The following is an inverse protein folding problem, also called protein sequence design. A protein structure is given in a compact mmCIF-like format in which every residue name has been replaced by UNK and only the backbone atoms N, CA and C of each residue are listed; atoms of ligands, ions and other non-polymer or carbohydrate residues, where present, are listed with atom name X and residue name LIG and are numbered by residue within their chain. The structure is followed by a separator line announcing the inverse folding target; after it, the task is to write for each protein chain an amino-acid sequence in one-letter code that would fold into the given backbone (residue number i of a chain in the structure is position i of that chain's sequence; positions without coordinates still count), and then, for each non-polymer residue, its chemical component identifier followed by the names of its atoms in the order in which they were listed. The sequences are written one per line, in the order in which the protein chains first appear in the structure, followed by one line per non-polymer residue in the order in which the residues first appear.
data_IF_116063896097
#
_entry.id   IF_116063896097
#
_cell.length_a   1.000
_cell.length_b   1.000
_cell.length_c   1.000
_cell.angle_alpha   90.00
_cell.angle_beta   90.00
_cell.angle_gamma   90.00
#
_symmetry.space_group_name_H-M   'P 1'
#
loop_
_entity.id
_entity.type
_entity.pdbx_description
1 polymer ?
#
# COMPACT_ATOMS: atom_id res chain seq x y z
N UNK A 1 -7.54 -10.84 24.89
CA UNK A 1 -8.31 -9.30 24.93
C UNK A 1 -8.62 -8.42 23.35
N UNK A 2 -9.43 -8.96 22.62
CA UNK A 2 -9.63 -7.39 21.66
C UNK A 2 -10.31 -6.40 21.75
N UNK A 3 -9.52 -5.38 21.66
CA UNK A 3 -9.72 -4.23 22.22
C UNK A 3 -11.09 -3.82 20.38
N UNK A 4 -12.09 -3.58 21.49
CA UNK A 4 -13.63 -3.76 20.40
C UNK A 4 -13.04 -2.26 20.06
N UNK A 5 -12.50 -2.01 18.87
CA UNK A 5 -11.89 -0.46 18.27
C UNK A 5 -13.17 0.26 17.48
N UNK A 6 -13.41 1.20 18.82
CA UNK A 6 -14.35 2.05 18.87
C UNK A 6 -14.55 2.57 17.17
N UNK A 7 -15.38 2.55 17.00
CA UNK A 7 -15.31 3.20 15.41
C UNK A 7 -15.84 4.35 15.55
N UNK A 8 -14.24 5.24 14.93
CA UNK A 8 -14.03 6.88 15.05
C UNK A 8 -15.14 7.41 13.79
N UNK A 9 -16.18 8.15 14.22
CA UNK A 9 -16.87 8.49 13.55
C UNK A 9 -16.68 10.01 12.96
N UNK A 10 -15.81 9.90 11.83
CA UNK A 10 -15.53 11.46 11.17
C UNK A 10 -16.48 11.56 9.80
N UNK A 11 -16.68 13.34 10.20
CA UNK A 11 -17.42 14.09 9.31
C UNK A 11 -16.77 13.91 7.68
N UNK A 12 -17.55 14.63 7.10
CA UNK A 12 -17.25 14.61 5.41
C UNK A 12 -16.09 15.32 5.48
N UNK A 13 -16.14 16.30 6.32
CA UNK A 13 -14.59 17.59 6.16
C UNK A 13 -12.89 16.68 6.57
N UNK A 14 -13.57 15.83 7.21
CA UNK A 14 -12.33 15.17 7.84
C UNK A 14 -11.94 13.72 6.63
N UNK A 15 -12.82 13.20 5.95
CA UNK A 15 -12.97 12.34 4.78
C UNK A 15 -12.60 13.31 3.35
N UNK A 16 -12.75 14.42 3.46
CA UNK A 16 -12.17 15.71 2.26
C UNK A 16 -10.84 15.60 2.51
N UNK A 17 -10.49 16.15 3.69
CA UNK A 17 -9.05 16.02 4.08
C UNK A 17 -7.70 14.91 3.94
N UNK A 18 -8.39 13.68 4.35
CA UNK A 18 -8.01 12.41 3.73
C UNK A 18 -7.53 12.03 2.15
N UNK A 19 -8.54 12.16 1.78
CA UNK A 19 -8.75 12.52 0.47
C UNK A 19 -7.47 12.96 -0.45
N UNK A 20 -7.48 14.41 0.15
CA UNK A 20 -6.53 15.40 -0.13
C UNK A 20 -5.00 15.38 0.16
N UNK A 21 -5.10 14.22 1.00
CA UNK A 21 -3.56 14.02 2.00
C UNK A 21 -3.30 12.81 0.59
N UNK A 22 -4.22 12.51 0.57
CA UNK A 22 -3.36 10.84 -0.29
C UNK A 22 -3.49 11.66 -1.79
N UNK A 23 -1.98 10.84 -2.18
CA UNK A 23 -1.13 10.96 -3.31
C UNK A 23 -0.17 12.52 -3.17
N UNK A 24 -0.50 13.38 -2.39
CA UNK A 24 -0.32 14.91 -1.69
C UNK A 24 0.25 14.73 -0.34
N UNK A 25 0.60 14.35 0.36
CA UNK A 25 0.46 14.40 2.00
C UNK A 25 1.39 15.46 2.32
N UNK A 26 2.08 16.23 1.30
CA UNK A 26 3.27 17.00 2.11
C UNK A 26 2.22 18.57 1.27
N UNK A 27 1.23 18.64 0.53
CA UNK A 27 0.38 19.84 0.67
C UNK A 27 0.44 20.47 1.57
N UNK A 28 0.25 21.85 1.78
CA UNK A 28 -0.16 23.22 2.92
C UNK A 28 -1.50 22.62 3.38
N UNK A 29 -1.41 23.15 4.28
CA UNK A 29 -3.15 23.26 4.95
C UNK A 29 -3.63 24.18 4.41
N UNK A 30 -3.07 25.30 4.13
CA UNK A 30 -4.26 26.22 2.98
C UNK A 30 -4.30 25.95 2.21
N UNK A 31 -3.51 25.09 1.22
CA UNK A 31 -3.75 25.06 -0.20
C UNK A 31 -5.16 23.73 -0.10
N UNK A 32 -5.03 22.69 1.10
CA UNK A 32 -5.87 21.82 1.29
C UNK A 32 -7.27 22.40 1.74
N UNK A 33 -7.50 23.17 2.49
CA UNK A 33 -8.09 24.81 3.34
C UNK A 33 -9.06 25.19 2.12
N UNK A 34 -8.50 25.82 0.98
CA UNK A 34 -9.29 26.14 -0.43
C UNK A 34 -9.92 24.71 -0.73
N UNK A 35 -9.60 23.75 -1.08
CA UNK A 35 -10.08 22.75 -1.83
C UNK A 35 -10.94 22.26 -1.28
N UNK A 36 -11.37 21.76 0.44
CA UNK A 36 -12.12 21.28 1.12
C UNK A 36 -12.77 22.90 1.67
N UNK A 37 -12.95 23.95 1.31
CA UNK A 37 -14.23 25.03 1.86
C UNK A 37 -13.76 25.27 3.62
N UNK A 38 -12.39 25.22 4.48
CA UNK A 38 -11.89 25.51 5.69
C UNK A 38 -11.16 26.30 5.72
N UNK A 39 -10.95 26.98 6.96
CA UNK A 39 -9.87 27.54 7.29
C UNK A 39 -8.30 26.86 7.50
N UNK A 40 -7.55 27.41 7.53
CA UNK A 40 -6.23 27.12 7.68
C UNK A 40 -6.19 26.21 8.92
N UNK A 41 -6.28 26.69 9.85
CA UNK A 41 -6.47 26.53 10.83
C UNK A 41 -7.33 25.29 11.55
N UNK A 42 -8.66 25.58 10.87
CA UNK A 42 -9.48 23.91 11.32
C UNK A 42 -9.43 22.66 10.18
N UNK A 43 -8.28 22.96 9.33
CA UNK A 43 -7.38 21.89 8.44
C UNK A 43 -6.25 21.31 9.51
N UNK A 44 -5.83 22.21 10.11
CA UNK A 44 -4.87 22.25 10.84
C UNK A 44 -4.97 21.01 12.28
N UNK A 45 -6.36 21.81 13.31
CA UNK A 45 -6.64 21.02 13.96
C UNK A 45 -7.52 19.64 13.74
N UNK A 46 -7.99 19.68 12.72
CA UNK A 46 -8.40 17.88 12.06
C UNK A 46 -7.79 17.02 12.01
N UNK A 47 -6.27 17.20 11.09
CA UNK A 47 -5.64 16.77 10.64
C UNK A 47 -4.59 15.80 12.33
N UNK A 48 -4.25 16.82 13.30
CA UNK A 48 -3.84 16.98 14.86
C UNK A 48 -4.66 16.16 15.32
N UNK A 49 -5.64 15.68 15.04
CA UNK A 49 -6.95 15.51 15.89
C UNK A 49 -7.36 13.52 15.29
N UNK A 50 -6.66 13.81 13.93
CA UNK A 50 -6.64 12.53 13.08
C UNK A 50 -5.48 11.58 13.17
N UNK A 51 -4.37 11.82 13.54
CA UNK A 51 -3.25 11.83 14.15
C UNK A 51 -3.21 11.60 15.48
N UNK A 52 -3.83 11.95 16.43
CA UNK A 52 -4.50 12.11 18.16
C UNK A 52 -5.13 10.57 18.11
N UNK A 53 -5.91 10.50 17.47
CA UNK A 53 -7.24 9.17 17.36
C UNK A 53 -6.39 8.58 16.68
N UNK A 54 -5.09 8.46 16.26
CA UNK A 54 -5.01 7.35 15.44
C UNK A 54 -5.17 6.57 14.44
N UNK A 55 -6.31 7.73 13.29
CA UNK A 55 -6.46 7.29 12.08
C UNK A 55 -5.46 7.27 11.25
N UNK A 56 -4.88 8.90 11.29
CA UNK A 56 -3.09 8.89 10.52
C UNK A 56 -2.14 8.24 11.70
N UNK A 57 -1.46 6.77 11.02
CA UNK A 57 -0.24 6.84 11.62
C UNK A 57 1.05 7.48 11.72
N UNK A 58 1.03 7.88 10.40
CA UNK A 58 2.12 8.73 10.00
C UNK A 58 2.26 8.57 8.13
N UNK A 59 2.94 9.20 7.85
CA UNK A 59 3.41 9.86 6.57
C UNK A 59 4.67 9.64 5.77
N UNK A 60 4.25 8.55 4.79
CA UNK A 60 5.56 8.24 3.60
C UNK A 60 5.96 8.43 2.52
N UNK A 61 6.66 8.79 1.73
CA UNK A 61 6.74 8.71 0.13
C UNK A 61 6.52 7.55 -0.49
N UNK A 62 5.76 7.67 -2.00
CA UNK A 62 5.50 6.45 -2.67
C UNK A 62 6.59 6.61 -3.42
N UNK A 63 7.56 5.51 -3.17
CA UNK A 63 9.02 6.03 -4.11
C UNK A 63 9.22 4.58 -5.26
N UNK A 64 9.32 4.67 -6.52
CA UNK A 64 9.44 3.94 -7.89
C UNK A 64 10.86 3.10 -7.47
N UNK A 65 10.91 2.19 -6.91
CA UNK A 65 12.37 1.17 -6.64
C UNK A 65 11.83 0.48 -7.41
N UNK A 66 10.99 -0.35 -8.42
CA UNK A 66 11.83 -0.75 -9.84
C UNK A 66 12.60 0.21 -11.00
N UNK A 67 12.45 1.58 -10.38
CA UNK A 67 13.58 2.58 -11.60
C UNK A 67 15.13 2.73 -10.54
N UNK A 68 14.88 2.27 -9.68
CA UNK A 68 16.46 2.06 -8.61
C UNK A 68 16.85 0.59 -8.49
N UNK A 69 16.11 -0.03 -9.39
CA UNK A 69 16.71 -1.74 -9.55
C UNK A 69 15.65 -2.90 -8.85
N UNK A 70 14.92 -2.68 -8.15
CA UNK A 70 14.45 -3.23 -7.26
C UNK A 70 13.19 -4.02 -8.24
N UNK A 71 13.14 -5.57 -7.75
CA UNK A 71 12.05 -6.65 -8.39
C UNK A 71 11.10 -6.35 -6.78
N UNK A 72 9.54 -6.68 -7.50
CA UNK A 72 8.40 -6.72 -6.47
C UNK A 72 7.87 -7.78 -6.17
N UNK A 73 8.68 -8.41 -4.69
CA UNK A 73 8.48 -9.77 -4.60
C UNK A 73 7.11 -10.03 -3.15
N UNK A 74 6.04 -11.10 -3.71
CA UNK A 74 5.42 -11.29 -2.58
C UNK A 74 5.04 -12.61 -2.13
N UNK A 75 4.59 -12.83 -0.97
CA UNK A 75 5.12 -14.03 -0.81
C UNK A 75 3.56 -13.73 0.36
N UNK A 76 3.03 -15.02 0.21
CA UNK A 76 1.62 -15.38 1.32
C UNK A 76 1.89 -17.02 1.46
N UNK A 77 1.74 -16.77 2.89
CA UNK A 77 2.01 -17.56 3.66
C UNK A 77 0.39 -18.13 4.51
N UNK A 78 0.08 -20.06 4.33
CA UNK A 78 -0.56 -20.12 5.48
C UNK A 78 -0.30 -21.02 6.46
N UNK A 79 -0.22 -20.70 8.19
CA UNK A 79 0.18 -21.30 9.14
C UNK A 79 -0.39 -22.51 9.23
N UNK A 80 -0.01 -23.33 10.14
CA UNK A 80 -0.30 -24.38 11.01
C UNK A 80 0.23 -24.62 12.03
N UNK A 81 -0.38 -25.25 13.10
CA UNK A 81 0.23 -26.07 14.32
C UNK A 81 1.11 -24.46 15.38
N UNK A 82 0.37 -23.03 14.99
CA UNK A 82 0.92 -22.28 15.87
C UNK A 82 0.69 -22.39 17.28
N UNK A 83 1.46 -21.83 18.15
CA UNK A 83 0.84 -21.60 20.00
C UNK A 83 1.36 -19.71 19.22
N UNK A 84 -0.06 -18.91 20.24
CA UNK A 84 0.53 -17.60 20.01
C UNK A 84 1.85 -16.96 20.32
N UNK A 85 3.14 -17.38 21.37
CA UNK A 85 4.77 -17.34 21.21
C UNK A 85 5.25 -17.61 20.20
N UNK A 86 4.55 -18.62 18.64
CA UNK A 86 4.79 -18.70 17.59
C UNK A 86 5.21 -17.70 16.45
N UNK A 87 3.94 -17.29 17.13
CA UNK A 87 2.96 -16.60 15.80
C UNK A 87 3.39 -15.31 16.08
N UNK A 88 3.97 -14.82 17.02
CA UNK A 88 4.37 -13.59 18.00
C UNK A 88 6.12 -13.38 16.93
N UNK A 89 6.45 -14.29 16.95
CA UNK A 89 8.08 -14.56 17.12
C UNK A 89 8.17 -14.92 15.58
N UNK A 90 7.15 -15.31 14.43
CA UNK A 90 7.52 -15.11 13.15
C UNK A 90 7.32 -13.87 12.85
N UNK A 91 5.64 -13.05 13.15
CA UNK A 91 5.71 -11.80 13.16
C UNK A 91 6.69 -11.03 13.41
N UNK A 92 7.50 -11.20 14.41
CA UNK A 92 8.70 -10.40 14.66
C UNK A 92 9.77 -9.96 13.65
N UNK A 93 10.06 -11.40 13.30
CA UNK A 93 11.17 -11.82 11.85
C UNK A 93 10.91 -10.58 10.74
N UNK A 94 9.61 -10.86 10.60
CA UNK A 94 8.57 -10.72 9.23
C UNK A 94 8.99 -8.58 9.63
N UNK A 95 7.95 -7.94 10.78
CA UNK A 95 8.56 -6.76 10.82
C UNK A 95 10.04 -6.34 10.77
N UNK A 96 11.20 -7.34 11.27
CA UNK A 96 12.60 -6.11 11.45
C UNK A 96 13.22 -7.22 10.41
N UNK A 97 13.07 -7.81 9.50
CA UNK A 97 13.29 -8.02 7.80
C UNK A 97 13.49 -6.82 7.71
N UNK A 98 14.94 -6.09 6.86
CA UNK A 98 14.80 -4.85 5.86
C UNK A 98 14.07 -4.98 4.98
N UNK A 99 14.56 -6.22 3.98
CA UNK A 99 14.27 -6.44 3.02
C UNK A 99 12.79 -6.73 3.02
N UNK A 100 11.64 -6.79 4.01
CA UNK A 100 10.39 -6.75 3.53
C UNK A 100 9.77 -4.84 3.81
N UNK A 101 9.23 -4.79 3.15
CA UNK A 101 8.66 -3.42 2.77
C UNK A 101 6.72 -3.31 3.33
N UNK A 102 6.47 -4.07 3.64
CA UNK A 102 4.96 -4.70 3.88
C UNK A 102 4.38 -5.50 4.29
N UNK A 103 4.09 -5.99 5.44
CA UNK A 103 3.51 -7.21 6.22
C UNK A 103 2.07 -6.63 6.19
N UNK A 104 0.88 -7.88 5.95
CA UNK A 104 -0.19 -7.81 6.13
C UNK A 104 -0.74 -9.50 6.70
N UNK A 105 -1.26 -8.99 8.03
CA UNK A 105 -2.42 -10.40 8.79
C UNK A 105 -3.38 -10.17 8.17
N UNK A 106 -4.23 -11.73 7.86
CA UNK A 106 -5.00 -11.53 7.28
C UNK A 106 -6.00 -12.92 7.49
N UNK A 107 -7.55 -13.41 6.84
CA UNK A 107 -7.97 -14.10 7.33
C UNK A 107 -8.63 -14.61 6.01
N UNK A 108 -8.29 -15.59 5.57
CA UNK A 108 -8.91 -16.40 4.39
C UNK A 108 -8.17 -17.55 3.90
N UNK A 109 -7.40 -17.76 2.71
CA UNK A 109 -6.92 -18.77 2.40
C UNK A 109 -5.84 -18.87 2.78
N UNK A 110 -4.91 -17.39 3.13
CA UNK A 110 -3.92 -17.04 3.71
C UNK A 110 -3.82 -16.62 4.85
N UNK A 111 -2.95 -16.41 5.75
CA UNK A 111 -2.69 -15.49 7.21
C UNK A 111 -1.83 -14.81 7.10
N UNK A 112 -0.76 -14.96 6.86
CA UNK A 112 0.21 -13.43 6.80
C UNK A 112 0.70 -13.60 5.57
N UNK A 113 0.31 -11.95 4.81
CA UNK A 113 0.73 -12.02 3.56
C UNK A 113 2.24 -10.74 3.38
N UNK A 114 3.17 -11.09 3.03
CA UNK A 114 4.39 -9.88 2.93
C UNK A 114 4.46 -9.29 1.41
N UNK A 115 5.35 -8.30 1.07
CA UNK A 115 5.91 -7.88 0.03
C UNK A 115 7.38 -7.28 0.39
N UNK A 116 8.10 -7.47 -0.35
CA UNK A 116 9.63 -7.38 -0.10
C UNK A 116 10.29 -6.69 -1.89
N UNK A 117 11.31 -6.10 -1.39
CA UNK A 117 12.08 -5.15 -2.99
C UNK A 117 13.41 -6.19 -2.46
N UNK A 118 13.71 -6.67 -3.80
CA UNK A 118 15.06 -7.65 -3.79
C UNK A 118 15.59 -7.06 -5.15
N UNK A 119 17.09 -7.24 -5.22
CA UNK A 119 17.65 -6.89 -6.01
C UNK A 119 17.68 -8.10 -7.51
N UNK A 120 17.25 -9.14 -7.25
CA UNK A 120 17.35 -9.87 -8.19
C UNK A 120 16.33 -11.68 -7.82
N UNK A 121 15.85 -12.51 -8.57
CA UNK A 121 15.37 -13.53 -8.09
C UNK A 121 16.07 -14.37 -7.27
N UNK A 122 17.34 -14.41 -7.57
CA UNK A 122 18.75 -15.39 -6.31
C UNK A 122 18.19 -14.87 -5.12
N UNK A 123 18.51 -13.90 -5.20
CA UNK A 123 18.68 -13.02 -3.48
C UNK A 123 17.19 -13.34 -3.33
N UNK A 124 16.19 -13.49 -4.08
CA UNK A 124 14.98 -13.67 -3.29
C UNK A 124 14.68 -15.13 -2.99
N UNK A 125 14.85 -15.93 -3.70
CA UNK A 125 15.08 -17.39 -3.63
C UNK A 125 15.42 -17.92 -2.63
N UNK A 126 16.77 -17.20 -2.32
CA UNK A 126 17.63 -17.48 -1.24
C UNK A 126 17.16 -17.64 -0.01
N UNK A 127 16.61 -15.75 -0.01
CA UNK A 127 15.96 -15.08 1.37
C UNK A 127 14.45 -15.99 1.80
N UNK A 128 13.42 -16.71 1.04
CA UNK A 128 12.64 -17.31 1.30
C UNK A 128 12.98 -18.64 1.40
N UNK A 129 13.71 -19.21 0.81
CA UNK A 129 14.40 -20.73 1.65
C UNK A 129 14.67 -20.37 3.15
N UNK A 130 15.26 -19.57 3.28
CA UNK A 130 16.04 -19.00 4.63
C UNK A 130 14.95 -19.01 5.66
N UNK A 131 13.98 -18.46 5.37
CA UNK A 131 12.60 -18.00 5.96
C UNK A 131 11.78 -19.49 5.97
N UNK A 132 11.34 -19.80 5.21
CA UNK A 132 10.61 -21.35 5.19
C UNK A 132 11.31 -22.16 5.97
N UNK A 133 12.52 -22.99 6.11
CA UNK A 133 12.99 -23.44 5.99
C UNK A 133 13.17 -23.64 7.62
N UNK A 134 13.77 -22.44 8.72
CA UNK A 134 13.13 -21.43 10.20
C UNK A 134 12.43 -22.17 10.62
N UNK A 135 11.12 -21.93 10.00
CA UNK A 135 9.61 -21.80 10.17
C UNK A 135 8.46 -23.08 9.74
N UNK A 136 9.37 -24.06 8.95
CA UNK A 136 8.71 -24.94 7.98
C UNK A 136 7.47 -25.87 8.58
N UNK A 137 7.86 -26.54 10.70
CA UNK A 137 6.67 -26.98 11.05
C UNK A 137 5.12 -26.04 10.54
N UNK A 138 5.74 -24.84 10.90
CA UNK A 138 4.46 -23.59 10.76
C UNK A 138 4.20 -23.17 10.11
N UNK A 139 5.01 -23.66 8.67
CA UNK A 139 3.86 -23.13 7.24
C UNK A 139 3.72 -24.30 6.72
N UNK A 140 2.39 -24.44 6.67
CA UNK A 140 1.19 -25.09 5.77
C UNK A 140 1.58 -25.00 4.55
N UNK A 141 1.10 -23.83 4.03
CA UNK A 141 1.48 -23.83 2.33
C UNK A 141 2.35 -22.26 2.18
N UNK A 142 3.05 -22.21 1.16
CA UNK A 142 3.79 -20.59 0.83
C UNK A 142 3.52 -20.40 -0.54
N UNK A 143 3.10 -19.64 -1.20
CA UNK A 143 3.12 -18.95 -2.66
C UNK A 143 3.72 -17.30 -2.76
N UNK A 144 4.78 -18.19 -4.05
CA UNK A 144 5.17 -16.15 -3.81
C UNK A 144 4.58 -15.96 -5.69
N UNK A 145 4.73 -14.17 -5.50
CA UNK A 145 4.15 -14.11 -6.73
C UNK A 145 4.97 -12.56 -6.69
N UNK A 146 5.37 -12.32 -8.39
CA UNK A 146 6.19 -10.77 -8.72
C UNK A 146 5.39 -9.61 -9.50
N UNK A 147 5.07 -8.79 -9.09
CA UNK A 147 4.81 -7.80 -8.98
C UNK A 147 5.27 -6.81 -10.56
N UNK A 148 4.18 -7.25 -11.33
CA UNK A 148 5.03 -6.61 -13.05
C UNK A 148 4.79 -5.09 -12.86
N UNK A 149 3.26 -4.82 -12.36
CA UNK A 149 2.65 -3.50 -12.40
C UNK A 149 1.71 -3.64 -11.35
N UNK A 150 2.42 -2.78 -10.53
CA UNK A 150 1.48 -2.16 -9.24
C UNK A 150 0.69 -0.93 -9.50
N UNK A 151 -0.67 -0.84 -9.05
CA UNK A 151 -1.00 0.62 -9.70
C UNK A 151 -2.28 0.98 -8.62
N UNK A 152 -1.78 1.99 -7.70
CA UNK A 152 -2.05 2.56 -6.40
C UNK A 152 -3.42 3.70 -6.80
N UNK A 153 -4.49 3.66 -6.90
CA UNK A 153 -5.67 4.37 -6.83
C UNK A 153 -5.70 5.40 -5.48
N UNK A 154 -6.76 6.42 -5.54
CA UNK A 154 -6.40 7.82 -4.85
C UNK A 154 -7.74 7.30 -3.92
N UNK A 155 -7.56 7.15 -2.41
CA UNK A 155 -8.83 6.70 -1.64
C UNK A 155 -10.09 7.21 -2.00
N UNK A 156 -10.42 6.70 -3.30
CA UNK A 156 -12.25 7.63 -3.75
C UNK A 156 -13.28 6.89 -3.12
N UNK A 157 -12.98 5.85 -1.95
CA UNK A 157 -14.02 5.07 -1.32
C UNK A 157 -14.10 6.11 -0.07
N UNK A 158 -13.49 7.20 -0.05
CA UNK A 158 -13.56 7.82 1.30
C UNK A 158 -14.57 9.36 0.35
N UNK A 159 -14.93 9.44 -0.28
CA UNK A 159 -15.73 10.04 -1.03
C UNK A 159 -16.87 10.13 -2.19
N UNK A 160 -16.87 8.42 -2.31
CA UNK A 160 -17.64 7.97 -3.83
C UNK A 160 -17.22 8.35 -5.19
N UNK A 161 -15.62 9.48 -4.77
CA UNK A 161 -15.75 9.60 -6.33
C UNK A 161 -15.16 8.39 -7.64
N UNK A 162 -15.79 9.44 -8.72
CA UNK A 162 -14.86 8.46 -10.12
C UNK A 162 -14.13 9.25 -10.65
N UNK A 163 -12.91 8.71 -11.67
CA UNK A 163 -11.76 9.54 -12.22
C UNK A 163 -10.60 8.38 -11.34
N UNK A 164 -9.71 8.86 -12.34
CA UNK A 164 -8.37 8.04 -12.00
C UNK A 164 -7.15 8.76 -11.88
N UNK A 165 -7.00 9.20 -10.77
CA UNK A 165 -5.54 10.03 -10.32
C UNK A 165 -4.91 8.14 -9.70
N UNK A 166 -3.80 7.75 -10.75
CA UNK A 166 -3.02 7.02 -10.24
C UNK A 166 -1.65 6.84 -10.15
N UNK A 167 -0.79 6.15 -9.07
CA UNK A 167 0.67 6.23 -9.11
C UNK A 167 0.79 5.06 -9.44
N UNK A 168 1.65 4.48 -10.64
CA UNK A 168 2.00 3.23 -10.89
C UNK A 168 3.58 3.08 -11.10
N UNK A 169 3.59 1.62 -10.41
CA UNK A 169 5.11 1.48 -10.24
C UNK A 169 4.52 0.21 -11.84
N UNK A 170 6.00 0.04 -12.26
CA UNK A 170 5.77 -0.59 -13.93
C UNK A 170 6.97 -1.64 -13.90
N UNK A 171 7.52 -2.64 -14.12
CA UNK A 171 8.71 -3.39 -14.75
C UNK A 171 9.52 -2.85 -15.70
N UNK A 172 10.54 -2.06 -15.39
CA UNK A 172 11.51 -1.63 -16.47
C UNK A 172 13.02 -1.89 -17.00
N UNK A 173 13.57 -1.35 -17.93
CA UNK A 173 14.87 -1.81 -18.09
C UNK A 173 15.79 -0.45 -17.61
N UNK A 174 15.05 0.37 -16.91
CA UNK A 174 15.44 1.57 -17.25
C UNK A 174 15.73 1.50 -15.38
N UNK A 175 17.04 1.50 -14.87
CA UNK A 175 17.71 1.58 -14.15
C UNK A 175 18.44 2.82 -13.50
N UNK A 176 17.99 3.45 -12.64
CA UNK A 176 18.54 4.79 -12.14
C UNK A 176 19.24 5.05 -11.11
N UNK A 177 20.01 5.65 -11.11
CA UNK A 177 21.99 5.58 -9.74
C UNK A 177 21.11 6.69 -9.45
N UNK A 178 20.65 7.34 -8.42
CA UNK A 178 20.79 8.16 -7.53
C UNK A 178 21.74 8.74 -6.09
N UNK A 179 22.15 9.84 -5.88
CA UNK A 179 23.16 10.59 -5.53
C UNK A 179 22.70 10.31 -4.12
N UNK A 180 24.08 10.19 -2.88
CA UNK A 180 24.03 9.74 -1.51
C UNK A 180 22.84 10.55 -0.58
N UNK A 181 23.38 11.72 -1.54
CA UNK A 181 22.46 12.71 -0.88
C UNK A 181 21.10 12.33 -0.61
N UNK A 182 20.50 12.27 -1.98
CA UNK A 182 19.26 11.73 -2.43
C UNK A 182 18.42 10.79 -1.74
N UNK A 183 19.54 9.56 -1.43
CA UNK A 183 19.46 8.38 -0.87
C UNK A 183 19.45 8.81 1.08
N UNK A 184 19.98 9.47 1.14
CA UNK A 184 19.69 10.17 2.58
C UNK A 184 18.12 10.98 2.75
N UNK A 185 18.05 11.59 1.76
CA UNK A 185 16.48 12.43 1.85
C UNK A 185 15.60 11.28 2.02
N UNK A 186 15.42 10.65 1.20
CA UNK A 186 14.33 9.60 0.68
C UNK A 186 14.96 8.28 2.11
N UNK A 187 15.27 8.48 3.35
CA UNK A 187 15.31 8.03 4.40
C UNK A 187 14.78 8.62 5.09
N UNK A 188 15.08 9.91 5.04
CA UNK A 188 14.40 10.34 6.16
C UNK A 188 12.90 11.33 5.76
N UNK A 189 12.83 10.82 4.92
CA UNK A 189 11.45 10.83 4.43
C UNK A 189 10.57 9.92 4.65
N UNK A 190 10.94 8.67 4.84
CA UNK A 190 10.39 7.79 5.08
C UNK A 190 9.86 7.28 6.43
N UNK A 191 10.47 8.21 7.26
CA UNK A 191 10.68 8.38 8.71
C UNK A 191 9.02 9.44 9.06
N UNK A 192 9.38 10.61 8.30
CA UNK A 192 7.87 11.26 8.45
C UNK A 192 8.18 12.41 6.66
N UNK A 193 7.08 11.83 5.63
CA UNK A 193 6.94 12.19 4.65
C UNK A 193 6.78 14.05 4.67
N UNK A 194 5.55 14.49 5.77
CA UNK A 194 5.33 15.78 6.30
C UNK A 194 6.11 16.43 6.62
N UNK A 195 6.90 16.22 7.52
CA UNK A 195 7.96 16.99 8.02
C UNK A 195 8.49 18.04 7.57
N UNK A 196 8.06 19.22 8.51
CA UNK A 196 8.54 21.01 7.57
C UNK A 196 10.25 20.35 7.19
N UNK A 197 10.36 20.87 6.07
CA UNK A 197 11.50 21.05 5.39
C UNK A 197 12.69 21.43 6.53
N UNK A 198 12.80 22.30 7.19
CA UNK A 198 13.49 23.18 8.35
C UNK A 198 14.09 22.10 9.26
N UNK A 199 12.86 21.29 9.57
CA UNK A 199 13.41 20.19 10.49
C UNK A 199 14.45 18.92 9.47
N UNK A 200 13.81 18.36 8.82
CA UNK A 200 14.62 17.81 7.19
C UNK A 200 15.91 18.18 6.85
N UNK A 201 15.95 19.18 6.69
CA UNK A 201 17.41 19.64 6.47
C UNK A 201 17.74 19.96 6.99
N UNK A 202 17.89 20.47 8.71
CA UNK A 202 18.62 20.40 9.92
C UNK A 202 19.27 18.73 10.17
N UNK A 203 18.22 17.79 10.09
CA UNK A 203 18.62 16.49 10.56
C UNK A 203 19.64 16.21 9.38
N UNK A 204 19.68 16.54 8.26
CA UNK A 204 20.57 16.59 6.79
C UNK A 204 21.84 17.23 6.72
N UNK A 205 21.98 18.40 7.55
CA UNK A 205 22.88 19.36 7.31
C UNK A 205 23.36 20.21 6.37
N UNK A 206 21.88 20.22 5.70
CA UNK A 206 21.93 20.95 4.24
C UNK A 206 20.89 22.04 4.04
N UNK A 207 20.90 23.12 3.27
CA UNK A 207 20.08 24.29 3.56
C UNK A 207 18.21 23.78 2.78
N UNK A 208 17.65 24.40 3.71
CA UNK A 208 16.00 23.88 3.26
C UNK A 208 16.09 24.21 2.14
N UNK A 209 16.36 24.62 0.96
CA UNK A 209 16.51 25.67 -0.61
C UNK A 209 17.29 24.34 -1.09
N UNK A 210 17.85 23.80 -0.58
CA UNK A 210 18.87 22.43 -1.41
C UNK A 210 17.59 21.33 -1.24
N UNK A 211 17.48 20.86 -0.07
CA UNK A 211 16.29 19.94 0.02
C UNK A 211 15.30 20.10 -0.51
N UNK A 212 14.49 21.60 -0.58
CA UNK A 212 13.54 21.62 -1.55
C UNK A 212 13.41 21.22 -3.12
N UNK A 213 14.75 21.82 -3.37
CA UNK A 213 15.12 21.21 -5.27
C UNK A 213 15.10 19.68 -5.63
N UNK A 214 16.06 19.14 -4.35
CA UNK A 214 16.11 17.87 -4.42
C UNK A 214 14.98 17.05 -4.40
N UNK A 215 14.03 17.02 -3.43
CA UNK A 215 12.67 16.52 -3.28
C UNK A 215 12.02 17.28 -4.58
N UNK A 216 12.14 17.79 -5.13
CA UNK A 216 11.13 18.13 -6.52
C UNK A 216 12.05 17.30 -7.92
N UNK A 217 13.30 17.46 -7.78
CA UNK A 217 13.98 16.58 -8.59
C UNK A 217 13.59 15.06 -8.59
N UNK A 218 13.46 14.87 -7.46
CA UNK A 218 13.26 13.36 -7.11
C UNK A 218 11.69 13.17 -7.88
N UNK A 219 10.76 13.86 -7.69
CA UNK A 219 9.33 14.07 -8.23
C UNK A 219 9.27 13.87 -9.41
N UNK A 220 10.34 15.00 -9.89
CA UNK A 220 10.11 15.21 -11.66
C UNK A 220 10.69 14.10 -12.20
N UNK A 221 11.95 13.43 -12.26
CA UNK A 221 12.93 11.95 -12.30
C UNK A 221 11.85 11.08 -11.88
N UNK A 222 10.25 11.16 -11.68
CA UNK A 222 9.36 10.09 -11.15
C UNK A 222 9.82 8.97 -10.02
N UNK A 223 11.05 9.18 -9.49
CA UNK A 223 11.50 8.35 -8.32
C UNK A 223 10.68 8.29 -7.30
N UNK A 224 10.41 9.77 -6.81
CA UNK A 224 9.36 9.73 -5.76
C UNK A 224 7.40 10.31 -6.76
N UNK A 225 6.47 8.97 -6.72
CA UNK A 225 5.37 9.24 -7.12
C UNK A 225 4.92 9.91 -6.80
N UNK A 226 4.45 10.08 -5.35
CA UNK A 226 3.73 11.06 -4.35
C UNK A 226 4.00 10.61 -2.92
N UNK A 227 3.19 11.33 -2.21
CA UNK A 227 3.23 11.23 -0.91
C UNK A 227 1.73 10.64 -0.01
N UNK A 228 1.92 9.68 1.24
CA UNK A 228 0.65 9.24 1.62
C UNK A 228 0.49 9.35 2.87
N UNK A 229 -0.64 9.59 3.64
CA UNK A 229 -0.75 9.46 5.11
C UNK A 229 -1.30 7.79 4.76
N UNK A 230 -0.80 7.26 6.08
CA UNK A 230 -0.99 5.80 6.64
C UNK A 230 -2.04 5.90 7.71
N UNK A 231 -2.97 5.43 7.00
CA UNK A 231 -4.17 5.14 7.51
C UNK A 231 -4.57 3.89 8.22
N UNK A 232 -5.25 3.95 9.54
CA UNK A 232 -5.76 3.06 10.09
C UNK A 232 -7.51 2.50 9.49
N UNK A 233 -7.80 2.25 8.28
CA UNK A 233 -8.94 2.07 7.85
C UNK A 233 -9.83 1.52 8.75
N UNK A 234 -9.73 0.28 9.73
CA UNK A 234 -10.80 -0.11 10.48
C UNK A 234 -11.25 0.73 11.29
N UNK A 235 -10.53 2.22 11.85
CA UNK A 235 -10.90 2.67 12.37
C UNK A 235 -12.26 4.16 11.85
N UNK A 236 -11.93 3.58 10.54
CA UNK A 236 -13.17 4.54 9.59
C UNK A 236 -14.30 3.75 9.35
N UNK A 237 -13.98 2.60 9.60
CA UNK A 237 -15.57 1.62 9.44
C UNK A 237 -15.41 0.99 8.12
N UNK A 238 -13.75 1.10 7.62
CA UNK A 238 -13.73 0.62 6.30
C UNK A 238 -12.72 -0.71 6.61
N UNK A 239 -13.01 -2.30 5.68
CA UNK A 239 -12.29 -3.39 5.83
C UNK A 239 -12.20 -3.30 4.53
N UNK A 240 -10.54 -3.92 4.55
CA UNK A 240 -9.57 -4.19 3.82
C UNK A 240 -10.13 -5.51 2.83
N UNK A 241 -10.35 -5.72 2.39
CA UNK A 241 -10.38 -6.89 1.35
C UNK A 241 -9.50 -7.20 -0.17
N UNK A 242 -8.21 -8.32 0.21
CA UNK A 242 -7.36 -8.41 -1.31
C UNK A 242 -8.53 -9.98 -1.90
N UNK A 243 -8.71 -9.70 -3.83
CA UNK A 243 -9.65 -10.38 -4.17
C UNK A 243 -8.47 -11.12 -5.47
N UNK A 244 -8.08 -12.23 -4.97
CA UNK A 244 -7.30 -12.70 -6.01
C UNK A 244 -8.04 -13.37 -7.18
N UNK A 245 -8.18 -13.13 -8.38
CA UNK A 245 -9.01 -13.56 -9.62
C UNK A 245 -7.60 -14.47 -10.34
N UNK A 246 -8.72 -15.46 -10.62
CA UNK A 246 -8.32 -16.32 -11.66
C UNK A 246 -9.51 -16.57 -12.77
N UNK A 247 -8.66 -16.14 -14.01
CA UNK A 247 -9.86 -15.79 -15.28
C UNK A 247 -9.65 -16.97 -16.02
N UNK A 248 -10.96 -17.07 -16.62
CA UNK A 248 -10.91 -18.00 -17.83
C UNK A 248 -10.00 -17.52 -18.95
N UNK A 249 -9.31 -18.58 -19.73
CA UNK A 249 -9.02 -17.60 -21.06
C UNK A 249 -9.54 -17.20 -21.82
N UNK A 250 -9.42 -15.83 -21.67
CA UNK A 250 -9.53 -14.43 -22.40
C UNK A 250 -9.28 -13.51 -23.42
N UNK A 251 -9.78 -13.42 -24.44
CA UNK A 251 -8.89 -12.37 -24.86
C UNK A 251 -8.76 -11.09 -24.49
N UNK A 252 -7.55 -10.18 -25.02
CA UNK A 252 -7.02 -9.12 -24.56
C UNK A 252 -8.07 -7.71 -24.53
N UNK A 253 -8.84 -8.07 -25.18
CA UNK A 253 -10.04 -6.65 -24.72
C UNK A 253 -10.93 -7.31 -24.24
N UNK A 254 -11.63 -8.73 -23.60
CA UNK A 254 -12.25 -8.61 -22.80
C UNK A 254 -11.63 -8.55 -21.10
N UNK A 255 -10.54 -8.67 -21.35
CA UNK A 255 -9.29 -8.66 -19.94
C UNK A 255 -9.39 -7.53 -19.42
N UNK A 256 -9.12 -6.50 -20.77
CA UNK A 256 -8.98 -4.72 -20.78
C UNK A 256 -10.29 -4.58 -20.06
N UNK A 257 -11.54 -4.80 -20.47
CA UNK A 257 -12.97 -4.46 -20.58
C UNK A 257 -12.62 -4.68 -18.80
N UNK A 258 -12.75 -5.65 -18.55
CA UNK A 258 -12.78 -5.87 -16.88
C UNK A 258 -11.66 -5.52 -16.13
N UNK A 259 -10.48 -5.30 -16.56
CA UNK A 259 -9.97 -4.42 -15.68
C UNK A 259 -10.13 -2.83 -15.97
N UNK A 260 -10.37 -2.25 -16.87
CA UNK A 260 -11.14 -1.10 -17.04
C UNK A 260 -12.18 -0.62 -15.80
N UNK A 261 -13.32 -1.53 -16.03
CA UNK A 261 -14.16 -1.99 -14.81
C UNK A 261 -14.17 -1.69 -14.02
N UNK A 262 -13.05 -2.29 -12.74
CA UNK A 262 -12.30 -2.41 -11.64
C UNK A 262 -11.01 -1.08 -11.30
N UNK A 263 -10.65 -0.57 -12.06
CA UNK A 263 -9.85 0.63 -12.45
C UNK A 263 -10.53 1.77 -11.96
N UNK A 264 -12.15 1.94 -12.42
CA UNK A 264 -13.00 3.04 -12.14
C UNK A 264 -14.00 2.81 -10.91
N UNK A 265 -13.77 1.50 -9.93
CA UNK A 265 -14.47 1.16 -9.45
C UNK A 265 -14.13 2.10 -7.57
N UNK A 266 -14.94 2.92 -7.51
CA UNK A 266 -14.64 3.73 -6.25
C UNK A 266 -13.61 2.88 -4.92
N UNK A 267 -14.27 1.82 -4.72
CA UNK A 267 -13.92 0.88 -3.54
C UNK A 267 -12.83 0.49 -4.17
N UNK A 268 -11.97 0.16 -5.32
CA UNK A 268 -10.93 -0.22 -5.62
C UNK A 268 -9.42 0.44 -5.38
N UNK A 269 -8.48 0.47 -4.66
CA UNK A 269 -7.59 1.56 -3.76
C UNK A 269 -6.11 0.59 -4.70
N UNK A 270 -5.75 -0.28 -5.05
CA UNK A 270 -4.83 -1.15 -5.70
C UNK A 270 -5.09 -2.08 -6.70
N UNK A 271 -4.52 -2.19 -7.83
CA UNK A 271 -4.93 -3.42 -9.02
C UNK A 271 -2.76 -4.08 -8.98
N UNK A 272 -2.66 -4.89 -9.04
CA UNK A 272 -1.30 -5.83 -9.67
C UNK A 272 -1.50 -6.70 -10.37
N UNK A 273 -1.03 -6.56 -11.96
CA UNK A 273 -0.38 -7.75 -12.70
C UNK A 273 0.90 -8.35 -11.84
N UNK A 274 0.37 -9.98 -12.04
CA UNK A 274 1.64 -10.53 -11.61
C UNK A 274 2.00 -11.47 -12.39
N UNK A 275 3.30 -11.97 -12.02
CA UNK A 275 3.45 -13.75 -12.42
C UNK A 275 3.28 -14.45 -10.86
N UNK A 276 2.43 -15.51 -10.53
CA UNK A 276 2.44 -16.24 -9.84
C UNK A 276 1.20 -17.37 -9.22
N UNK A 277 0.63 -16.25 -8.26
CA UNK A 277 -0.93 -16.58 -7.77
C UNK A 277 -1.85 -16.69 -8.27
N UNK A 278 -2.16 -15.60 -8.96
CA UNK A 278 -3.04 -15.47 -9.80
C UNK A 278 -3.20 -14.13 -11.35
N UNK A 279 -4.23 -14.30 -11.94
CA UNK A 279 -3.99 -13.69 -13.10
C UNK A 279 -4.09 -12.33 -12.71
N UNK A 280 -4.95 -11.59 -11.82
CA UNK A 280 -4.80 -10.34 -11.43
C UNK A 280 -5.36 -9.94 -9.76
N UNK A 281 -4.72 -9.42 -8.89
CA UNK A 281 -4.70 -9.40 -7.72
C UNK A 281 -5.52 -7.64 -7.43
N UNK A 282 -6.94 -7.85 -6.76
CA UNK A 282 -7.61 -6.44 -7.06
C UNK A 282 -7.48 -6.49 -4.96
N UNK A 283 -7.19 -5.04 -4.63
CA UNK A 283 -7.14 -4.62 -3.36
C UNK A 283 -8.13 -3.61 -3.27
N UNK A 284 -8.80 -3.82 -2.12
CA UNK A 284 -10.61 -3.15 -2.10
C UNK A 284 -10.87 -2.40 -0.81
N UNK A 285 -11.81 -1.33 -0.45
CA UNK A 285 -12.19 -1.15 0.97
C UNK A 285 -13.66 -0.68 1.16
N UNK A 286 -14.05 -1.68 1.53
CA UNK A 286 -15.43 -1.88 2.23
C UNK A 286 -15.76 -1.76 2.95
N UNK A 287 -17.59 -0.97 3.53
CA UNK A 287 -17.66 -0.52 4.59
C UNK A 287 -18.34 -1.61 5.67
N UNK A 288 -18.53 -2.84 4.93
CA UNK A 288 -19.60 -4.05 5.62
C UNK A 288 -19.12 -5.36 4.05
N UNK A 289 -19.59 -6.33 5.03
CA UNK A 289 -19.69 -7.58 3.83
C UNK A 289 -20.75 -7.49 3.32
N UNK A 290 -22.07 -7.22 3.36
CA UNK A 290 -22.70 -6.56 2.27
C UNK A 290 -22.52 -6.03 1.11
N UNK A 291 -21.50 -4.96 1.49
CA UNK A 291 -21.13 -3.82 0.18
C UNK A 291 -19.94 -4.54 -0.34
N UNK A 292 -19.20 -5.79 0.07
CA UNK A 292 -18.12 -6.23 -0.41
C UNK A 292 -19.25 -7.34 -1.46
N UNK A 293 -20.34 -8.15 -0.96
CA UNK A 293 -21.01 -9.06 -1.80
C UNK A 293 -21.61 -8.30 -2.57
N UNK A 294 -22.02 -7.38 -2.38
CA UNK A 294 -23.16 -6.81 -3.88
C UNK A 294 -21.69 -5.96 -5.07
N UNK A 295 -20.65 -5.80 -4.56
CA UNK A 295 -19.53 -5.99 -5.58
C UNK A 295 -19.04 -6.98 -6.50
N UNK A 296 -19.16 -8.27 -5.69
CA UNK A 296 -18.65 -9.54 -6.23
C UNK A 296 -19.73 -10.09 -7.75
N UNK A 297 -20.94 -9.69 -6.78
CA UNK A 297 -22.19 -10.04 -7.10
C UNK A 297 -22.08 -9.54 -8.58
N UNK A 298 -22.46 -7.93 -8.80
CA UNK A 298 -21.97 -7.16 -9.95
C UNK A 298 -21.10 -7.26 -10.67
N UNK A 299 -19.90 -8.14 -10.47
CA UNK A 299 -18.81 -8.79 -11.02
C UNK A 299 -19.09 -10.08 -11.82
N UNK A 300 -19.92 -10.91 -10.93
CA UNK A 300 -19.89 -12.10 -11.68
C UNK A 300 -21.37 -11.76 -12.80
N UNK A 301 -21.96 -11.15 -12.46
CA UNK A 301 -22.97 -10.48 -13.78
C UNK A 301 -22.41 -10.17 -14.75
N UNK A 302 -21.55 -9.23 -14.47
CA UNK A 302 -21.03 -8.28 -15.71
C UNK A 302 -20.35 -8.78 -16.25
N UNK A 303 -19.30 -10.23 -15.88
CA UNK A 303 -18.36 -10.91 -16.62
C UNK A 303 -18.47 -12.44 -16.18
N UNK A 304 -19.75 -12.82 -16.74
CA UNK A 304 -20.15 -14.48 -15.97
C UNK A 304 -19.48 -15.37 -17.14
N UNK A 305 -18.57 -15.07 -17.84
CA UNK A 305 -17.60 -16.04 -18.52
C UNK A 305 -16.50 -15.53 -18.49
N UNK A 306 -15.97 -14.83 -17.54
CA UNK A 306 -14.47 -14.58 -17.57
C UNK A 306 -13.86 -14.60 -16.08
N UNK A 307 -14.53 -15.03 -15.01
CA UNK A 307 -14.31 -15.21 -13.91
C UNK A 307 -14.32 -16.46 -13.42
N UNK A 308 -13.16 -17.05 -13.40
CA UNK A 308 -13.03 -18.84 -13.48
C UNK A 308 -13.80 -19.12 -11.76
N UNK A 309 -12.60 -18.42 -11.14
CA UNK A 309 -12.54 -18.51 -9.39
C UNK A 309 -11.77 -17.57 -9.09
N UNK A 310 -11.96 -17.37 -7.68
CA UNK A 310 -11.31 -16.17 -7.21
C UNK A 310 -11.04 -16.83 -5.76
N UNK A 311 -10.27 -16.34 -5.11
CA UNK A 311 -9.84 -16.51 -3.82
C UNK A 311 -9.92 -14.63 -2.86
N UNK A 312 -10.17 -14.53 -1.22
CA UNK A 312 -10.37 -13.45 -0.64
C UNK A 312 -9.58 -13.64 0.54
N UNK A 313 -9.18 -12.46 0.77
CA UNK A 313 -7.96 -12.26 2.09
C UNK A 313 -8.99 -11.10 2.80
N UNK A 314 -9.25 -11.26 3.98
CA UNK A 314 -9.63 -10.10 4.87
C UNK A 314 -8.75 -9.45 5.43
N UNK A 315 -8.35 -8.50 5.35
CA UNK A 315 -7.07 -8.14 5.99
C UNK A 315 -7.22 -7.75 7.36
N UNK A 316 -6.68 -7.87 8.53
CA UNK A 316 -7.02 -7.94 9.75
C UNK A 316 -6.59 -6.69 10.26
N UNK A 317 -4.71 -7.08 10.10
CA UNK A 317 -4.14 -5.87 10.73
C UNK A 317 -2.57 -5.84 9.23
N UNK A 318 -1.97 -4.11 8.95
CA UNK A 318 -1.00 -3.82 8.89
C UNK A 318 0.03 -3.93 9.62
N UNK A 319 0.74 -4.52 9.31
CA UNK A 319 1.84 -4.98 11.08
C UNK A 319 3.37 -3.93 10.63
N UNK A 320 3.66 -3.83 9.28
CA UNK A 320 4.52 -3.26 8.72
C UNK A 320 4.25 -2.10 7.11
N UNK A 321 4.81 -0.86 7.07
CA UNK A 321 4.83 -0.20 5.60
C UNK A 321 6.10 0.41 5.55
N UNK A 322 6.97 0.23 4.97
CA UNK A 322 7.93 1.02 4.38
C UNK A 322 8.34 0.84 3.24
N UNK A 323 8.65 2.09 2.09
CA UNK A 323 8.98 1.97 0.85
C UNK A 323 10.41 2.11 0.89
N UNK A 324 11.28 2.04 1.74
CA UNK A 324 12.93 2.44 1.65
C UNK A 324 13.16 0.78 1.09
N UNK A 325 14.34 1.16 0.17
CA UNK A 325 14.83 -0.37 -0.17
C UNK A 325 15.62 -0.50 1.09
N UNK A 326 16.12 -1.69 1.51
CA UNK A 326 16.63 -2.33 2.93
C UNK A 326 18.39 -1.88 2.80
N UNK A 327 18.94 -1.77 1.32
CA UNK A 327 20.25 -1.47 1.25
C UNK A 327 20.61 0.13 0.63
N UNK A 328 19.24 1.50 0.67
CA UNK A 328 19.14 2.44 0.48
C UNK A 328 19.47 3.57 1.66
#
# INVERSE_FOLDING_TARGET
MEAKNKITRIDLKDRKILFELDFDSRSSNTAIAKKVGSSKQGVDYRIRNLIKEKIILGFYPIIDNVKLGYIYCRVFLKLQNLTKDKEDKVIAELKNEKRINWVLKAEGSYDILFACWMKNLEEFKRFIRELISKYSRYIKEEKESIGIRVVHYQYRFLLGTRGTKKLVFEETPIRVEIAELDKRILKVLCENARAPLVEIANKLKISPKVLAYRIKKLEKDQIILGHRPLINHPLLGYTYYKILFHLMNVTKEEFETFRRYLENHPKVIYIVDEVGICDIDVEAMFESERDYFDFMKELKFKFPTLIKEYETLIGLETLKVNYLPYDL
#
